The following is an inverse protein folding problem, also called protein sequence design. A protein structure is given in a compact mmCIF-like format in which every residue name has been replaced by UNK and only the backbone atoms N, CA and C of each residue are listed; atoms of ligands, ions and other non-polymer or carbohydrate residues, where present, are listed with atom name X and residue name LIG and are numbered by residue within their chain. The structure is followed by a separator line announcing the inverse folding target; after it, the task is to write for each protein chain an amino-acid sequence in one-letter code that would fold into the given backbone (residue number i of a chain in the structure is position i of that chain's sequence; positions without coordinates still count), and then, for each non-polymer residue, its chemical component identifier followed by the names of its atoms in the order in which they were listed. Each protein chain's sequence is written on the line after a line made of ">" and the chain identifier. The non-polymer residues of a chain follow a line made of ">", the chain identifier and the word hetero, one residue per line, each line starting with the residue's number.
data_IF_860429259209
#
_entry.id   IF_860429259209
#
_cell.length_a   1.000
_cell.length_b   1.000
_cell.length_c   1.000
_cell.angle_alpha   90.00
_cell.angle_beta   90.00
_cell.angle_gamma   90.00
#
_symmetry.space_group_name_H-M   'P 1'
#
loop_
_entity.id
_entity.type
_entity.pdbx_description
1 polymer ?
#
# COMPACT_ATOMS: atom_id res chain seq x y z
N UNK A 1 -36.78 -10.14 -10.39
CA UNK A 1 -35.93 -8.71 -11.06
C UNK A 1 -34.98 -8.28 -10.33
N UNK A 2 -35.09 -8.22 -9.71
CA UNK A 2 -33.96 -8.06 -8.78
C UNK A 2 -32.60 -8.94 -8.62
N UNK A 3 -32.99 -10.25 -8.61
CA UNK A 3 -32.23 -11.65 -8.34
C UNK A 3 -31.27 -11.59 -9.78
N UNK A 4 -32.03 -11.72 -10.79
CA UNK A 4 -31.10 -11.45 -12.16
C UNK A 4 -30.42 -10.33 -12.29
N UNK A 5 -30.28 -9.18 -11.74
CA UNK A 5 -29.53 -8.19 -11.67
C UNK A 5 -28.37 -7.83 -11.07
N UNK A 6 -28.52 -9.16 -9.43
CA UNK A 6 -27.04 -9.22 -9.01
C UNK A 6 -26.23 -10.09 -10.02
N UNK A 7 -26.70 -11.16 -10.50
CA UNK A 7 -26.09 -12.81 -10.67
C UNK A 7 -25.32 -11.58 -12.22
N UNK A 8 -25.53 -10.44 -12.21
CA UNK A 8 -24.83 -9.55 -13.43
C UNK A 8 -23.78 -8.71 -13.18
N UNK A 9 -23.70 -8.46 -11.74
CA UNK A 9 -22.77 -7.54 -11.08
C UNK A 9 -20.97 -8.29 -10.91
N UNK A 10 -20.42 -7.65 -11.97
CA UNK A 10 -19.08 -8.35 -11.69
C UNK A 10 -18.40 -7.62 -10.11
N UNK A 11 -17.96 -8.57 -9.61
CA UNK A 11 -17.66 -8.07 -8.33
C UNK A 11 -16.12 -8.17 -8.38
N UNK A 12 -15.51 -6.81 -7.99
CA UNK A 12 -13.95 -6.66 -7.96
C UNK A 12 -12.90 -7.97 -7.14
N UNK A 13 -13.87 -8.47 -6.38
CA UNK A 13 -12.88 -9.95 -5.87
C UNK A 13 -14.36 -11.09 -5.40
N UNK A 14 -14.57 -11.94 -6.69
CA UNK A 14 -15.19 -12.95 -6.50
C UNK A 14 -15.57 -13.40 -5.03
N UNK A 15 -16.37 -14.56 -4.91
CA UNK A 15 -17.05 -15.08 -3.42
C UNK A 15 -16.04 -16.43 -3.64
N UNK A 16 -15.12 -16.47 -2.62
CA UNK A 16 -14.16 -17.70 -2.40
C UNK A 16 -14.23 -18.19 -0.94
N UNK A 17 -15.03 -19.88 -1.32
CA UNK A 17 -15.30 -20.63 -0.27
C UNK A 17 -14.35 -21.04 0.48
N UNK A 18 -13.78 -20.11 1.67
CA UNK A 18 -12.49 -20.27 2.09
C UNK A 18 -12.97 -21.74 3.31
N UNK A 19 -11.81 -22.16 3.68
CA UNK A 19 -12.14 -23.55 4.61
C UNK A 19 -12.75 -23.01 5.67
N UNK A 20 -12.88 -21.56 6.36
CA UNK A 20 -13.25 -21.05 7.61
C UNK A 20 -15.13 -20.46 7.07
N UNK A 21 -15.29 -20.07 5.72
CA UNK A 21 -16.71 -20.41 5.37
C UNK A 21 -17.34 -21.13 5.52
N UNK A 22 -16.61 -22.51 4.54
CA UNK A 22 -17.02 -23.96 4.59
C UNK A 22 -17.64 -23.94 6.09
N UNK A 23 -16.61 -24.13 7.22
CA UNK A 23 -16.91 -24.47 8.59
C UNK A 23 -17.99 -23.74 8.93
N UNK A 24 -18.36 -22.75 8.57
CA UNK A 24 -19.44 -21.98 9.21
C UNK A 24 -20.93 -22.22 8.70
N UNK A 25 -20.64 -22.50 7.51
CA UNK A 25 -21.60 -23.41 6.47
C UNK A 25 -22.00 -24.58 7.32
N UNK A 26 -21.10 -25.28 7.55
CA UNK A 26 -21.59 -26.48 8.30
C UNK A 26 -22.49 -26.45 9.57
N UNK A 27 -21.53 -25.62 10.70
CA UNK A 27 -22.59 -24.67 11.73
C UNK A 27 -23.60 -24.39 11.50
N UNK A 28 -23.90 -23.39 10.41
CA UNK A 28 -25.16 -23.00 9.98
C UNK A 28 -26.00 -23.81 9.70
N UNK A 29 -25.65 -25.15 8.92
CA UNK A 29 -27.10 -25.72 8.21
C UNK A 29 -27.15 -26.78 9.26
N UNK A 30 -26.49 -26.92 10.45
CA UNK A 30 -27.05 -27.51 11.69
C UNK A 30 -27.52 -27.25 12.55
N UNK A 31 -27.51 -25.81 12.88
CA UNK A 31 -28.25 -24.74 13.72
C UNK A 31 -29.55 -24.44 13.17
N UNK A 32 -29.47 -24.36 11.64
CA UNK A 32 -30.70 -23.94 11.03
C UNK A 32 -31.89 -25.26 11.50
N UNK A 33 -31.41 -26.69 11.01
CA UNK A 33 -31.80 -27.71 10.75
C UNK A 33 -32.23 -27.93 12.74
N UNK A 34 -31.70 -27.91 13.35
CA UNK A 34 -32.16 -28.26 14.83
C UNK A 34 -33.46 -26.71 15.39
N UNK A 35 -32.90 -25.79 15.24
CA UNK A 35 -34.08 -24.81 15.31
C UNK A 35 -35.52 -24.94 14.46
N UNK A 36 -35.29 -25.15 13.61
CA UNK A 36 -36.56 -25.51 12.42
C UNK A 36 -37.39 -26.23 12.83
N UNK A 37 -36.55 -27.95 13.22
CA UNK A 37 -36.94 -28.45 13.55
C UNK A 37 -37.77 -28.78 15.19
N UNK A 38 -37.27 -27.56 16.36
CA UNK A 38 -37.70 -27.62 17.51
C UNK A 38 -38.84 -26.16 17.09
N UNK A 39 -38.91 -25.29 16.55
CA UNK A 39 -39.94 -24.43 16.17
C UNK A 39 -40.90 -24.89 15.09
N UNK A 40 -41.17 -26.06 14.27
CA UNK A 40 -42.25 -26.68 13.94
C UNK A 40 -43.09 -27.89 14.22
N UNK A 41 -41.93 -28.42 15.36
CA UNK A 41 -42.26 -29.26 16.51
C UNK A 41 -43.38 -28.89 17.53
N UNK A 42 -43.33 -27.23 18.03
CA UNK A 42 -43.57 -26.80 19.49
C UNK A 42 -44.92 -25.81 19.08
N UNK A 43 -44.35 -24.83 17.64
CA UNK A 43 -45.90 -24.09 17.24
C UNK A 43 -45.96 -24.17 16.19
N UNK A 44 -46.17 -25.68 15.49
CA UNK A 44 -47.11 -25.72 14.79
C UNK A 44 -48.26 -25.37 14.30
N UNK A 45 -49.49 -25.18 15.72
CA UNK A 45 -50.10 -24.55 15.58
C UNK A 45 -50.78 -23.19 15.37
N UNK A 46 -48.87 -22.54 15.10
CA UNK A 46 -49.47 -20.86 14.72
C UNK A 46 -48.46 -20.89 13.75
N UNK A 47 -48.44 -21.44 12.73
CA UNK A 47 -47.86 -20.97 11.51
C UNK A 47 -47.52 -19.63 10.71
N UNK A 48 -48.36 -18.77 11.25
CA UNK A 48 -48.01 -17.69 10.75
C UNK A 48 -47.10 -16.74 11.68
N UNK A 49 -46.90 -17.10 12.90
CA UNK A 49 -45.34 -16.64 13.98
C UNK A 49 -44.38 -17.27 13.86
N UNK A 50 -44.45 -18.92 12.67
CA UNK A 50 -43.70 -19.72 12.52
C UNK A 50 -42.92 -18.57 11.05
N UNK A 51 -43.77 -18.45 10.20
CA UNK A 51 -43.34 -17.69 9.12
C UNK A 51 -42.30 -16.69 9.24
N UNK A 52 -43.21 -15.61 10.03
CA UNK A 52 -42.28 -13.98 10.62
C UNK A 52 -40.63 -14.55 11.29
N UNK A 53 -40.97 -15.73 12.06
CA UNK A 53 -39.53 -15.95 12.86
C UNK A 53 -38.70 -16.13 11.89
N UNK A 54 -38.75 -17.10 10.86
CA UNK A 54 -38.38 -17.71 9.33
C UNK A 54 -37.45 -16.58 8.64
N UNK A 55 -38.33 -15.40 8.24
CA UNK A 55 -37.83 -14.64 7.65
C UNK A 55 -36.71 -13.84 8.54
N UNK A 56 -36.15 -13.82 10.13
CA UNK A 56 -35.42 -12.73 10.98
C UNK A 56 -34.44 -14.11 11.30
N UNK A 57 -34.91 -15.15 11.19
CA UNK A 57 -34.11 -16.32 11.76
C UNK A 57 -32.44 -16.12 10.97
N UNK A 58 -32.61 -16.51 9.91
CA UNK A 58 -31.38 -16.45 8.95
C UNK A 58 -30.20 -15.59 9.55
N UNK A 59 -30.45 -13.96 9.93
CA UNK A 59 -29.50 -13.04 10.44
C UNK A 59 -29.05 -13.26 11.80
N UNK A 60 -29.98 -13.83 12.96
CA UNK A 60 -30.06 -14.64 14.21
C UNK A 60 -28.61 -15.92 14.28
N UNK A 61 -28.98 -16.33 13.39
CA UNK A 61 -28.06 -17.61 12.96
C UNK A 61 -26.94 -17.10 12.74
N UNK A 62 -26.93 -16.43 11.97
CA UNK A 62 -25.16 -15.52 11.70
C UNK A 62 -24.45 -15.08 12.40
N UNK A 63 -25.19 -14.41 13.43
CA UNK A 63 -24.46 -13.75 14.08
C UNK A 63 -24.30 -15.49 15.39
N UNK A 64 -25.08 -15.88 16.01
CA UNK A 64 -24.70 -17.09 16.81
C UNK A 64 -23.44 -18.05 16.06
N UNK A 65 -23.44 -18.05 14.52
CA UNK A 65 -22.59 -19.22 14.19
C UNK A 65 -21.15 -18.39 14.46
N UNK A 66 -21.33 -16.96 13.99
CA UNK A 66 -19.66 -16.28 14.30
C UNK A 66 -19.28 -16.90 15.72
N UNK A 67 -20.22 -16.14 16.81
CA UNK A 67 -20.04 -16.14 18.44
C UNK A 67 -19.48 -17.72 17.98
N UNK A 68 -20.10 -18.99 18.24
CA UNK A 68 -19.62 -20.16 17.93
C UNK A 68 -18.23 -20.68 17.93
N UNK A 69 -17.85 -20.29 16.42
CA UNK A 69 -17.33 -20.61 15.48
C UNK A 69 -15.62 -19.93 15.73
N UNK A 70 -15.56 -18.69 16.22
CA UNK A 70 -14.64 -17.37 16.66
C UNK A 70 -13.69 -17.93 17.64
N UNK A 71 -13.90 -18.46 18.66
CA UNK A 71 -13.21 -19.46 19.29
C UNK A 71 -12.13 -20.11 18.47
N UNK A 72 -13.02 -21.23 17.97
CA UNK A 72 -12.36 -22.40 16.85
C UNK A 72 -10.98 -21.61 15.88
N UNK A 73 -11.71 -20.75 15.03
CA UNK A 73 -10.95 -19.65 14.25
C UNK A 73 -10.19 -19.05 15.09
N UNK A 74 -10.17 -18.53 16.14
CA UNK A 74 -8.91 -18.02 16.67
C UNK A 74 -7.86 -18.75 17.07
N UNK A 75 -8.29 -19.91 17.32
CA UNK A 75 -7.35 -21.27 17.71
C UNK A 75 -6.64 -21.63 16.84
N UNK A 76 -6.90 -21.84 15.33
CA UNK A 76 -6.57 -22.34 14.05
C UNK A 76 -5.48 -20.88 13.85
N UNK A 77 -6.21 -19.85 13.83
CA UNK A 77 -4.76 -18.94 13.33
C UNK A 77 -3.53 -18.71 14.37
N UNK A 78 -3.97 -18.71 15.90
CA UNK A 78 -2.75 -18.77 16.67
C UNK A 78 -2.02 -20.09 16.34
N UNK A 79 -2.76 -21.38 15.63
CA UNK A 79 -1.92 -22.44 15.67
C UNK A 79 -0.88 -21.92 14.74
N UNK A 80 -1.13 -21.27 13.53
CA UNK A 80 -0.52 -20.98 12.01
C UNK A 80 0.45 -20.03 12.59
N UNK A 81 -0.13 -19.07 13.53
CA UNK A 81 1.10 -17.79 13.71
C UNK A 81 2.25 -18.53 14.48
N UNK A 82 2.22 -19.16 15.83
CA UNK A 82 2.74 -19.95 16.30
C UNK A 82 3.91 -21.17 15.30
N UNK A 83 3.38 -21.88 14.49
CA UNK A 83 4.19 -22.52 13.50
C UNK A 83 5.08 -21.57 12.54
N UNK A 84 4.48 -20.48 12.40
CA UNK A 84 5.22 -19.19 11.26
C UNK A 84 6.43 -19.08 12.22
N UNK A 85 6.13 -18.94 13.21
CA UNK A 85 7.20 -17.62 14.59
C UNK A 85 8.03 -19.04 14.86
N UNK A 86 7.69 -20.55 14.82
CA UNK A 86 8.78 -20.91 15.35
C UNK A 86 9.76 -21.50 13.67
N UNK A 87 9.30 -21.83 12.63
CA UNK A 87 9.94 -21.58 11.65
C UNK A 87 11.12 -20.35 11.85
N UNK A 88 10.94 -19.17 11.60
CA UNK A 88 11.30 -18.21 12.14
C UNK A 88 12.35 -17.99 13.01
N UNK A 89 12.32 -18.94 14.19
CA UNK A 89 12.93 -19.07 15.65
C UNK A 89 14.09 -19.92 15.30
N UNK A 90 14.14 -21.55 14.01
CA UNK A 90 14.72 -22.54 14.45
C UNK A 90 15.48 -21.98 13.05
N UNK A 91 15.79 -20.69 12.22
CA UNK A 91 16.78 -20.65 11.31
C UNK A 91 17.39 -19.15 11.79
N UNK A 92 18.37 -19.62 12.46
CA UNK A 92 19.49 -18.23 12.94
C UNK A 92 20.08 -17.84 11.93
N UNK A 93 20.73 -18.16 11.06
CA UNK A 93 20.79 -17.56 9.63
C UNK A 93 20.22 -16.76 9.00
N UNK A 94 18.77 -16.87 9.04
CA UNK A 94 17.67 -15.95 8.30
C UNK A 94 18.03 -14.55 9.07
N UNK A 95 18.69 -13.54 7.56
CA UNK A 95 18.31 -12.17 7.96
C UNK A 95 17.06 -12.09 8.19
N UNK A 96 16.37 -10.90 8.88
CA UNK A 96 15.53 -10.26 9.28
C UNK A 96 15.08 -8.79 8.89
N UNK A 97 14.64 -8.49 7.93
CA UNK A 97 13.98 -6.83 7.88
C UNK A 97 12.69 -6.59 7.97
N UNK A 98 12.89 -5.98 8.78
CA UNK A 98 11.30 -5.05 8.98
C UNK A 98 11.27 -3.81 8.20
N UNK A 99 9.58 -3.59 7.33
CA UNK A 99 9.85 -1.98 6.84
C UNK A 99 8.24 -1.51 7.25
N UNK A 100 8.89 -0.34 7.64
CA UNK A 100 6.99 0.75 8.00
C UNK A 100 7.12 1.60 7.77
N UNK A 101 5.89 2.28 8.23
CA UNK A 101 5.59 3.96 7.74
C UNK A 101 4.34 4.12 7.11
N UNK A 102 3.60 5.03 6.89
CA UNK A 102 2.17 5.51 6.42
C UNK A 102 2.48 5.30 5.14
N UNK A 103 3.75 5.57 4.27
CA UNK A 103 3.90 5.72 2.30
C UNK A 103 5.09 5.05 2.36
N UNK A 104 4.93 4.63 1.07
CA UNK A 104 6.31 3.70 0.72
C UNK A 104 6.71 2.65 1.13
N UNK A 105 6.09 1.68 1.77
CA UNK A 105 6.34 0.68 2.64
C UNK A 105 6.83 -0.41 0.95
N UNK A 106 5.92 -0.76 0.75
CA UNK A 106 5.74 -1.25 -0.31
C UNK A 106 7.07 -1.42 -1.36
N UNK A 107 7.18 -0.05 -1.63
CA UNK A 107 7.85 0.35 -3.15
C UNK A 107 9.30 0.26 -2.30
N UNK A 108 9.78 0.79 -1.15
CA UNK A 108 11.10 -0.10 -0.21
C UNK A 108 11.04 -1.33 -0.03
N UNK A 109 10.34 -1.98 0.22
CA UNK A 109 10.21 -3.49 -0.05
C UNK A 109 11.21 -3.99 -1.14
N UNK A 110 10.15 -3.65 -2.13
CA UNK A 110 10.59 -4.59 -3.21
C UNK A 110 11.92 -3.33 -4.32
N UNK A 111 12.55 -2.40 -3.66
CA UNK A 111 13.30 -1.89 -3.81
C UNK A 111 14.69 -2.39 -3.02
N UNK A 112 14.63 -2.74 -2.02
CA UNK A 112 15.39 -3.16 -1.00
C UNK A 112 15.80 -4.97 -1.43
N UNK A 113 14.62 -6.01 -1.75
CA UNK A 113 14.61 -6.65 -2.55
C UNK A 113 15.69 -6.58 -3.38
N UNK A 114 15.39 -5.52 -4.83
CA UNK A 114 16.05 -6.08 -6.05
C UNK A 114 17.31 -5.36 -5.87
N UNK A 115 17.70 -4.51 -4.78
CA UNK A 115 19.10 -4.24 -5.04
C UNK A 115 19.84 -5.50 -4.09
N UNK A 116 19.56 -6.25 -3.11
CA UNK A 116 20.48 -6.84 -2.33
C UNK A 116 20.12 -8.40 -3.02
N UNK A 117 19.26 -8.47 -3.71
CA UNK A 117 19.33 -10.06 -4.44
C UNK A 117 20.14 -10.25 -5.35
N UNK A 118 21.02 -9.51 -5.71
CA UNK A 118 22.55 -9.75 -6.29
C UNK A 118 23.49 -10.92 -5.80
N UNK A 119 23.41 -10.22 -4.50
CA UNK A 119 24.14 -10.75 -3.27
C UNK A 119 23.25 -12.23 -2.16
N UNK A 120 22.02 -11.98 -1.79
CA UNK A 120 21.28 -13.10 -1.48
C UNK A 120 20.13 -13.22 -1.86
N UNK A 121 19.93 -14.89 -1.69
CA UNK A 121 18.14 -15.18 -2.17
C UNK A 121 17.48 -15.43 -0.95
N UNK A 122 16.31 -14.21 -1.26
CA UNK A 122 14.93 -13.12 -0.73
C UNK A 122 14.33 -13.87 -0.75
N UNK A 123 13.95 -13.72 0.42
CA UNK A 123 12.10 -14.00 0.64
C UNK A 123 11.08 -12.60 1.08
N UNK A 124 10.05 -12.01 0.26
CA UNK A 124 9.51 -11.15 0.73
C UNK A 124 8.07 -10.92 0.68
N UNK A 125 7.51 -10.32 1.82
CA UNK A 125 5.80 -10.55 1.96
C UNK A 125 5.90 -10.38 0.29
N UNK A 126 4.36 -11.31 -0.54
CA UNK A 126 4.01 -10.73 -1.70
C UNK A 126 2.66 -9.52 -1.36
N UNK A 127 2.79 -8.63 -2.53
CA UNK A 127 1.69 -7.86 -2.75
C UNK A 127 2.29 -6.67 -1.50
N UNK A 128 0.49 -6.74 -0.99
CA UNK A 128 0.63 -5.78 0.89
C UNK A 128 0.00 -6.95 1.63
N UNK A 129 0.99 -7.84 2.02
CA UNK A 129 0.46 -8.79 2.67
C UNK A 129 1.74 -8.23 4.59
N UNK A 130 0.87 -7.35 4.77
CA UNK A 130 1.55 -6.75 5.83
C UNK A 130 0.69 -6.89 7.44
N UNK A 131 0.31 -7.36 7.15
CA UNK A 131 -0.64 -8.03 8.76
C UNK A 131 -0.35 -9.49 9.13
N UNK A 132 -0.37 -9.53 10.58
CA UNK A 132 0.01 -10.92 11.34
C UNK A 132 -0.45 -12.14 10.02
N UNK A 133 -1.84 -12.16 9.90
CA UNK A 133 -2.07 -13.63 9.00
C UNK A 133 -0.98 -13.66 7.30
N UNK A 134 -1.19 -12.20 7.07
CA UNK A 134 -0.28 -12.06 5.56
C UNK A 134 0.81 -12.61 5.73
N UNK A 135 1.60 -12.25 6.78
CA UNK A 135 3.14 -12.32 7.17
C UNK A 135 2.94 -14.23 7.33
N UNK A 136 2.38 -14.90 8.38
CA UNK A 136 2.13 -15.77 8.54
C UNK A 136 1.93 -16.61 7.55
N UNK A 137 1.23 -16.43 6.92
CA UNK A 137 0.60 -17.08 5.42
C UNK A 137 2.22 -17.16 4.60
N UNK A 138 3.19 -15.97 4.24
CA UNK A 138 4.12 -15.59 3.77
C UNK A 138 4.83 -16.64 3.76
N UNK A 139 5.34 -17.20 5.32
CA UNK A 139 6.27 -18.14 6.05
C UNK A 139 5.80 -19.24 5.90
N UNK A 140 4.78 -19.80 6.03
CA UNK A 140 4.23 -21.06 6.32
C UNK A 140 3.63 -21.50 4.54
N UNK A 141 3.77 -20.60 3.50
CA UNK A 141 3.67 -21.15 2.26
C UNK A 141 4.62 -21.19 1.38
N UNK A 142 5.66 -20.19 1.40
CA UNK A 142 6.71 -19.69 0.33
C UNK A 142 8.33 -19.60 1.41
N UNK A 143 7.99 -19.63 2.79
CA UNK A 143 9.67 -19.82 3.15
C UNK A 143 9.93 -21.36 2.82
N UNK A 144 11.66 -21.13 2.60
CA UNK A 144 12.60 -22.59 2.72
C UNK A 144 13.49 -22.12 3.02
N UNK A 145 14.60 -22.99 3.32
CA UNK A 145 15.43 -23.27 3.90
C UNK A 145 16.82 -22.40 3.50
N UNK A 146 16.57 -22.50 2.33
CA UNK A 146 17.83 -22.01 1.23
C UNK A 146 17.56 -20.22 1.50
N UNK A 147 16.63 -19.92 1.54
CA UNK A 147 16.68 -18.39 1.74
C UNK A 147 17.57 -17.66 3.09
N UNK A 148 18.11 -16.43 2.59
CA UNK A 148 19.35 -16.02 3.10
C UNK A 148 18.72 -14.62 4.00
N UNK A 149 17.98 -13.97 3.34
CA UNK A 149 17.02 -12.55 3.74
C UNK A 149 15.93 -13.14 4.02
N UNK A 150 14.94 -12.24 4.75
CA UNK A 150 13.18 -12.49 4.73
C UNK A 150 13.13 -10.84 4.92
N UNK A 151 12.36 -10.48 4.00
CA UNK A 151 11.97 -8.59 3.96
C UNK A 151 10.55 -8.53 4.20
N UNK A 152 10.16 -8.11 5.46
CA UNK A 152 8.61 -8.29 5.80
C UNK A 152 8.39 -6.87 5.94
N UNK A 153 7.09 -6.37 5.04
CA UNK A 153 6.60 -5.45 5.27
C UNK A 153 5.72 -5.43 6.32
N UNK A 154 5.62 -4.46 7.32
CA UNK A 154 4.72 -4.47 8.29
C UNK A 154 3.52 -2.90 8.15
N UNK A 155 2.57 -3.44 8.35
CA UNK A 155 1.60 -2.65 8.44
C UNK A 155 0.72 -2.54 9.60
N UNK A 156 0.49 -1.31 9.70
CA UNK A 156 -0.80 -1.11 11.21
C UNK A 156 -1.44 0.32 10.66
N UNK A 157 -3.28 -0.01 11.32
CA UNK A 157 -4.00 0.56 11.29
C UNK A 157 -4.82 0.98 12.68
N UNK A 158 -4.28 0.39 13.58
CA UNK A 158 -4.22 0.43 15.03
C UNK A 158 -2.98 0.41 15.94
N UNK A 159 -3.08 1.11 16.91
CA UNK A 159 -1.91 1.01 17.91
C UNK A 159 -1.96 -0.70 18.92
N UNK A 160 -0.35 -0.84 18.41
CA UNK A 160 0.03 -1.86 19.28
C UNK A 160 0.17 -2.82 18.13
N UNK A 161 -0.29 -3.07 16.95
CA UNK A 161 -0.13 -3.72 15.75
C UNK A 161 2.04 -3.85 14.96
N UNK A 162 2.22 -2.74 15.03
CA UNK A 162 3.86 -3.23 15.03
C UNK A 162 4.35 -3.49 15.72
N UNK A 163 4.19 -3.40 17.21
CA UNK A 163 4.76 -3.58 18.30
C UNK A 163 4.43 -5.15 18.01
N UNK A 164 3.31 -5.68 17.97
CA UNK A 164 3.16 -7.34 17.41
C UNK A 164 3.94 -7.93 17.13
N UNK A 165 3.97 -7.08 15.02
CA UNK A 165 4.90 -7.77 14.23
C UNK A 165 6.09 -7.61 14.45
N UNK A 166 7.02 -6.90 14.87
CA UNK A 166 8.13 -6.96 15.77
C UNK A 166 8.67 -8.12 16.77
N UNK A 167 7.76 -8.19 17.70
CA UNK A 167 7.65 -9.11 18.54
C UNK A 167 7.27 -10.68 18.06
N UNK A 168 6.53 -10.81 16.66
CA UNK A 168 6.71 -11.78 15.70
C UNK A 168 7.69 -12.16 15.11
N UNK A 169 8.44 -11.59 13.99
CA UNK A 169 9.16 -11.21 13.27
C UNK A 169 10.77 -11.47 13.78
N UNK A 170 10.72 -10.78 14.93
CA UNK A 170 12.30 -9.97 15.16
C UNK A 170 13.15 -9.77 14.43
N UNK A 171 12.71 -8.85 13.36
CA UNK A 171 14.17 -7.63 12.67
C UNK A 171 15.21 -7.72 13.69
N UNK A 172 16.22 -8.03 12.63
CA UNK A 172 17.91 -7.31 13.09
C UNK A 172 17.68 -5.92 12.49
N UNK A 173 17.61 -6.13 11.13
CA UNK A 173 17.21 -4.83 10.82
C UNK A 173 16.04 -3.91 10.24
N UNK A 174 15.64 -3.12 10.74
CA UNK A 174 14.10 -1.99 10.41
C UNK A 174 14.40 -0.69 9.83
N UNK A 175 13.06 -0.28 8.96
CA UNK A 175 13.22 0.49 8.29
C UNK A 175 11.76 1.52 8.38
N UNK A 176 11.98 2.52 8.79
CA UNK A 176 10.71 3.80 8.57
C UNK A 176 10.97 4.60 7.38
N UNK A 177 10.17 4.67 6.75
CA UNK A 177 10.24 5.22 5.37
C UNK A 177 9.50 6.70 5.66
N UNK A 178 8.18 7.01 6.16
CA UNK A 178 7.86 8.31 6.08
C UNK A 178 6.50 8.06 7.24
N UNK A 179 6.13 8.94 7.85
CA UNK A 179 4.78 9.01 8.61
C UNK A 179 3.97 10.04 8.18
N UNK A 180 2.92 9.97 8.20
CA UNK A 180 1.90 11.04 8.06
C UNK A 180 0.32 10.43 8.21
N UNK A 181 -0.64 11.73 8.68
CA UNK A 181 -2.11 11.24 8.55
C UNK A 181 -2.70 10.30 7.74
N UNK A 182 -2.35 9.51 8.33
CA UNK A 182 -3.18 7.33 7.60
C UNK A 182 -4.07 6.70 8.54
N UNK A 183 -5.30 6.71 8.63
CA UNK A 183 -5.71 6.16 9.26
C UNK A 183 -6.38 6.21 10.75
N UNK A 184 -6.61 8.13 10.31
CA UNK A 184 -6.53 8.79 11.99
C UNK A 184 -7.79 8.58 12.73
N UNK A 185 -8.75 7.93 11.90
CA UNK A 185 -9.95 7.12 13.09
C UNK A 185 -9.36 6.59 14.01
N UNK A 186 -9.00 5.24 13.22
CA UNK A 186 -8.48 4.19 13.97
C UNK A 186 -7.45 4.54 15.20
N UNK A 187 -6.36 5.36 14.28
CA UNK A 187 -5.23 5.94 15.40
C UNK A 187 -5.65 7.20 16.72
N UNK A 188 -6.81 7.46 16.34
CA UNK A 188 -7.32 8.70 17.18
C UNK A 188 -6.33 9.94 17.01
N UNK A 189 -5.07 10.13 16.76
CA UNK A 189 -3.97 11.11 16.90
C UNK A 189 -3.12 10.76 15.65
N UNK A 190 -2.29 11.77 15.22
CA UNK A 190 -0.98 11.40 14.77
C UNK A 190 0.33 11.74 15.89
N UNK A 191 0.05 11.61 16.94
CA UNK A 191 1.17 11.49 17.57
C UNK A 191 0.97 10.12 18.09
N UNK A 192 0.10 9.17 17.67
CA UNK A 192 -0.17 7.47 17.76
C UNK A 192 0.23 7.20 16.85
N UNK A 193 0.41 7.44 15.41
CA UNK A 193 0.79 7.01 14.61
C UNK A 193 2.26 7.28 14.63
N UNK A 194 2.97 8.21 14.72
CA UNK A 194 4.45 8.56 14.82
C UNK A 194 4.76 7.63 15.80
N UNK A 195 4.23 7.61 17.20
CA UNK A 195 4.41 6.53 18.27
C UNK A 195 4.83 5.23 17.61
N UNK A 196 3.56 4.27 16.91
CA UNK A 196 3.48 3.47 16.60
C UNK A 196 4.71 2.93 15.15
N UNK A 197 4.75 3.63 14.28
CA UNK A 197 5.43 3.20 13.57
C UNK A 197 7.25 3.36 13.63
N UNK A 198 7.15 3.99 14.86
CA UNK A 198 8.76 4.17 15.39
C UNK A 198 8.78 3.04 16.26
N UNK A 199 7.93 2.40 16.43
CA UNK A 199 8.23 1.11 16.92
C UNK A 199 8.76 0.06 16.42
N UNK A 200 9.38 0.05 15.39
CA UNK A 200 10.12 -0.48 13.91
C UNK A 200 11.51 -0.14 14.34
N UNK A 201 11.98 1.31 15.20
CA UNK A 201 13.13 1.48 15.67
C UNK A 201 13.30 1.08 17.15
N UNK A 202 12.46 1.79 18.19
CA UNK A 202 12.53 1.38 19.32
C UNK A 202 12.73 0.08 19.82
N UNK A 203 11.96 -1.50 18.62
CA UNK A 203 12.26 -2.70 19.45
C UNK A 203 12.92 -3.55 18.55
N UNK A 204 14.47 -2.48 17.73
CA UNK A 204 15.00 -3.50 17.39
C UNK A 204 16.17 -4.07 18.27
N UNK A 205 16.56 -4.62 17.95
CA UNK A 205 17.83 -5.41 18.93
C UNK A 205 18.85 -4.39 19.15
N UNK A 206 20.01 -4.57 20.22
CA UNK A 206 20.79 -3.38 20.48
C UNK A 206 22.28 -3.23 19.58
N UNK A 207 22.09 -4.59 18.88
CA UNK A 207 23.05 -4.92 17.92
C UNK A 207 22.39 -4.57 16.25
N UNK A 208 21.12 -4.42 16.50
CA UNK A 208 20.15 -4.42 15.29
C UNK A 208 20.69 -2.94 14.83
N UNK A 209 20.25 -2.91 13.33
CA UNK A 209 20.27 -1.58 12.84
C UNK A 209 18.96 -0.82 12.41
N UNK A 210 18.36 0.46 12.60
CA UNK A 210 17.70 1.19 11.96
C UNK A 210 17.73 1.78 10.91
N UNK A 211 16.86 2.59 10.11
CA UNK A 211 17.20 3.35 8.85
C UNK A 211 15.85 4.26 8.44
N UNK A 212 15.93 5.54 8.53
CA UNK A 212 15.01 6.24 9.16
C UNK A 212 15.29 7.44 7.93
N UNK A 213 13.85 7.97 7.39
CA UNK A 213 14.16 9.32 6.41
C UNK A 213 14.02 10.95 7.23
N UNK A 214 14.87 11.46 6.96
CA UNK A 214 15.36 12.37 7.86
C UNK A 214 14.36 13.89 7.16
N UNK A 215 14.27 13.73 5.70
CA UNK A 215 13.60 14.53 4.71
C UNK A 215 11.75 14.54 5.29
N UNK A 216 11.43 13.49 6.30
CA UNK A 216 9.99 13.59 6.88
C UNK A 216 9.90 13.85 8.67
N UNK A 217 9.64 15.54 8.45
CA UNK A 217 9.84 15.84 9.36
C UNK A 217 9.25 15.43 10.98
N UNK A 218 8.33 14.53 10.92
CA UNK A 218 8.17 13.53 12.13
C UNK A 218 9.11 12.43 12.30
N UNK A 219 9.59 11.93 11.53
CA UNK A 219 10.42 11.00 11.69
C UNK A 219 11.88 11.93 12.35
N UNK A 220 12.17 12.96 11.84
CA UNK A 220 13.58 13.91 12.31
C UNK A 220 13.38 14.11 13.68
N UNK A 221 12.12 14.67 13.79
CA UNK A 221 11.97 15.46 15.24
C UNK A 221 11.81 14.59 16.29
N UNK A 222 11.72 12.90 16.15
CA UNK A 222 11.12 12.12 16.81
C UNK A 222 12.44 11.55 17.65
N UNK A 223 12.33 11.60 18.81
CA UNK A 223 13.91 10.81 19.70
C UNK A 223 13.86 9.92 20.23
N UNK A 224 14.39 8.69 19.23
CA UNK A 224 14.92 7.61 19.73
C UNK A 224 15.25 6.87 20.65
N UNK A 225 14.86 6.44 21.75
CA UNK A 225 15.55 5.98 22.99
C UNK A 225 16.07 4.85 23.01
N UNK A 226 15.88 3.98 21.83
CA UNK A 226 17.03 2.52 21.79
C UNK A 226 18.21 2.78 21.49
N UNK A 227 19.26 2.04 22.20
CA UNK A 227 21.14 2.37 21.54
C UNK A 227 20.92 1.30 20.21
N UNK A 228 20.23 0.80 19.60
CA UNK A 228 20.48 0.62 18.48
C UNK A 228 21.45 1.51 17.45
N UNK A 229 22.23 0.77 16.13
CA UNK A 229 22.78 1.51 15.23
C UNK A 229 21.74 2.41 14.36
N UNK A 230 21.72 3.69 14.34
CA UNK A 230 20.37 4.12 13.34
C UNK A 230 21.28 4.64 12.11
N UNK A 231 20.86 4.15 11.01
CA UNK A 231 21.63 5.16 9.30
C UNK A 231 20.08 6.05 9.44
N UNK A 232 20.93 7.10 8.56
CA UNK A 232 19.80 7.93 8.32
C UNK A 232 19.57 8.05 6.54
N UNK A 233 18.98 8.61 6.11
CA UNK A 233 18.71 9.25 4.34
C UNK A 233 17.97 10.32 4.58
N UNK A 234 18.06 11.30 3.04
CA UNK A 234 17.60 12.03 2.82
C UNK A 234 18.06 12.57 1.75
N UNK A 235 17.42 14.20 0.71
CA UNK A 235 17.71 14.50 -0.16
C UNK A 235 17.49 16.00 0.15
N UNK A 236 17.03 16.41 0.62
CA UNK A 236 16.58 18.06 1.44
C UNK A 236 17.44 18.13 2.42
N UNK A 237 17.86 16.75 3.39
CA UNK A 237 18.54 16.81 4.72
C UNK A 237 19.77 16.59 4.62
N UNK A 238 20.28 17.56 4.63
CA UNK A 238 22.28 17.59 4.08
C UNK A 238 23.15 16.91 5.54
N UNK A 239 22.26 16.33 6.55
CA UNK A 239 23.13 16.00 7.63
C UNK A 239 23.12 14.64 7.48
N UNK A 240 21.99 13.61 6.99
CA UNK A 240 21.71 12.64 6.87
C UNK A 240 22.75 12.26 6.21
N UNK A 241 23.07 10.45 6.94
CA UNK A 241 24.51 9.69 6.45
C UNK A 241 24.50 8.77 5.14
N UNK A 242 23.22 8.82 4.29
CA UNK A 242 23.40 8.50 3.14
C UNK A 242 21.98 9.72 2.34
N UNK A 243 22.99 10.82 2.05
CA UNK A 243 22.09 11.65 1.00
C UNK A 243 22.53 11.97 -0.52
N UNK A 244 21.28 12.24 -1.26
CA UNK A 244 21.55 11.94 -2.78
C UNK A 244 21.52 13.53 -3.27
N UNK A 245 22.41 13.62 -3.94
CA UNK A 245 22.24 14.70 -5.18
C UNK A 245 22.42 14.79 -6.10
N UNK A 246 22.87 16.53 -7.00
CA UNK A 246 22.72 16.09 -8.54
C UNK A 246 21.66 15.05 -9.06
N UNK A 247 20.46 15.22 -8.36
CA UNK A 247 18.90 14.54 -9.32
C UNK A 247 18.83 15.02 -10.72
N UNK A 248 18.36 14.28 -11.37
CA UNK A 248 18.08 14.37 -12.86
C UNK A 248 17.04 13.52 -12.99
N UNK A 249 15.96 14.07 -13.75
CA UNK A 249 14.87 13.06 -13.90
C UNK A 249 14.44 13.19 -15.69
N UNK A 250 14.49 12.28 -16.19
CA UNK A 250 13.84 11.88 -17.41
C UNK A 250 13.03 10.68 -17.98
N UNK A 251 12.95 11.00 -19.40
CA UNK A 251 11.74 9.73 -19.65
C UNK A 251 12.48 8.39 -19.71
N UNK A 252 13.56 8.35 -19.35
CA UNK A 252 14.47 7.16 -19.32
C UNK A 252 14.70 6.94 -17.54
N UNK A 253 14.08 7.59 -16.38
CA UNK A 253 14.05 6.93 -15.18
C UNK A 253 15.14 8.10 -14.66
N UNK A 254 15.78 8.08 -13.52
CA UNK A 254 16.24 9.04 -12.71
C UNK A 254 17.63 9.09 -12.55
N UNK A 255 18.18 10.04 -12.45
CA UNK A 255 19.69 9.66 -12.56
C UNK A 255 20.23 10.42 -11.07
N UNK A 256 21.12 10.37 -10.27
CA UNK A 256 21.53 10.83 -8.88
C UNK A 256 22.93 10.71 -8.76
N UNK A 257 23.23 10.88 -7.09
CA UNK A 257 24.75 10.53 -6.78
C UNK A 257 24.66 10.32 -5.14
N UNK A 258 24.99 9.69 -4.95
CA UNK A 258 25.38 9.31 -3.69
C UNK A 258 26.62 9.30 -2.99
N UNK A 259 27.12 9.75 -1.45
CA UNK A 259 28.39 9.43 -1.64
C UNK A 259 28.65 7.79 -0.75
N UNK A 260 29.35 6.87 -1.13
CA UNK A 260 29.59 5.92 -0.54
C UNK A 260 31.25 5.85 -0.13
N UNK A 261 31.61 6.04 1.14
CA UNK A 261 33.14 5.44 1.62
C UNK A 261 33.89 6.83 1.16
N UNK A 262 33.06 8.17 1.31
CA UNK A 262 34.06 9.19 0.86
C UNK A 262 33.62 9.78 -0.45
N UNK A 263 33.20 8.59 -1.06
CA UNK A 263 33.66 8.65 -3.08
C UNK A 263 32.41 9.27 -3.55
N UNK A 264 32.13 9.72 -4.55
CA UNK A 264 30.86 10.22 -5.48
C UNK A 264 30.60 8.66 -5.90
N UNK A 265 28.89 7.93 -5.80
CA UNK A 265 28.95 6.78 -7.11
C UNK A 265 27.34 7.60 -7.66
N UNK A 266 27.55 7.41 -9.19
CA UNK A 266 26.41 7.92 -9.96
C UNK A 266 25.24 6.36 -9.57
N UNK A 267 24.04 7.13 -9.62
CA UNK A 267 23.00 5.87 -9.76
C UNK A 267 22.45 6.20 -10.98
N UNK A 268 21.45 5.29 -11.43
CA UNK A 268 20.37 5.28 -12.21
C UNK A 268 19.50 3.78 -12.35
N UNK A 269 17.94 4.88 -12.51
CA UNK A 269 17.42 3.63 -12.24
C UNK A 269 15.84 4.21 -13.19
N UNK A 270 14.94 3.32 -13.45
CA UNK A 270 13.91 3.71 -14.15
C UNK A 270 12.86 3.94 -13.42
N UNK A 271 12.78 4.35 -12.16
CA UNK A 271 11.60 4.89 -11.45
C UNK A 271 12.11 6.58 -10.80
N UNK A 272 10.52 7.30 -11.16
CA UNK A 272 10.68 8.43 -11.37
C UNK A 272 10.05 9.29 -9.38
N UNK A 273 10.73 10.53 -9.73
CA UNK A 273 10.43 10.99 -8.37
C UNK A 273 11.11 11.14 -7.52
N UNK A 274 11.11 11.93 -6.50
CA UNK A 274 12.09 11.91 -5.08
C UNK A 274 11.60 11.14 -4.53
N UNK A 275 10.72 10.89 -3.73
CA UNK A 275 10.04 9.97 -3.22
C UNK A 275 10.37 8.52 -3.41
N UNK A 276 11.04 8.34 -4.33
CA UNK A 276 11.71 7.05 -4.96
C UNK A 276 13.11 6.89 -5.17
N UNK A 277 13.48 7.84 -5.39
CA UNK A 277 15.10 8.40 -4.75
C UNK A 277 15.32 7.84 -3.06
N UNK A 278 14.52 8.47 -2.46
CA UNK A 278 14.73 8.07 -0.78
C UNK A 278 14.61 7.09 -0.34
N UNK A 279 13.45 6.24 -1.20
CA UNK A 279 12.99 4.54 -0.98
C UNK A 279 14.31 3.88 -1.32
N UNK A 280 15.24 4.20 -2.44
CA UNK A 280 16.46 3.84 -2.78
C UNK A 280 17.60 3.96 -1.86
N UNK A 281 17.80 5.07 -1.23
CA UNK A 281 18.65 5.27 -0.33
C UNK A 281 18.47 4.90 0.97
N UNK A 282 17.03 4.42 1.68
CA UNK A 282 16.90 3.15 2.24
C UNK A 282 17.21 1.82 1.89
N UNK A 283 16.94 1.44 0.39
CA UNK A 283 17.56 0.35 0.12
C UNK A 283 19.29 0.23 -0.01
N UNK A 284 20.12 1.73 -0.33
CA UNK A 284 21.46 1.70 -0.41
C UNK A 284 22.30 1.41 0.87
N UNK A 285 21.09 2.23 1.72
CA UNK A 285 21.99 2.02 3.14
C UNK A 285 22.23 0.72 3.38
N UNK A 286 20.79 0.12 3.36
CA UNK A 286 20.90 -1.44 4.10
C UNK A 286 21.56 -2.19 3.48
N UNK A 287 22.26 -1.90 2.09
CA UNK A 287 22.94 -2.90 1.32
C UNK A 287 24.63 -2.62 1.71
N UNK A 288 24.53 -1.78 1.79
CA UNK A 288 25.89 -1.12 2.40
C UNK A 288 26.29 -2.25 4.05
N UNK A 289 25.42 -1.62 4.76
CA UNK A 289 25.31 -2.83 6.15
C UNK A 289 25.10 -3.80 5.74
N UNK A 290 24.41 -4.79 5.12
CA UNK A 290 25.11 -6.00 5.01
C UNK A 290 26.14 -6.53 3.92
N UNK A 291 26.92 -5.35 3.91
CA UNK A 291 28.34 -5.70 3.21
C UNK A 291 28.32 -5.92 1.64
N UNK A 292 27.11 -5.22 0.84
CA UNK A 292 27.65 -5.15 -0.57
C UNK A 292 28.47 -4.49 -0.67
N UNK A 293 29.61 -4.75 -2.14
CA UNK A 293 30.49 -3.55 -2.45
C UNK A 293 29.38 -2.41 -3.30
N UNK A 294 30.36 -1.45 -3.62
CA UNK A 294 29.74 -0.18 -4.49
C UNK A 294 29.16 -0.87 -5.55
N UNK A 295 30.01 -1.91 -6.49
CA UNK A 295 29.61 -1.73 -7.76
C UNK A 295 28.19 -2.86 -8.04
N UNK A 296 28.02 -3.63 -6.71
CA UNK A 296 26.86 -4.83 -6.15
C UNK A 296 25.84 -3.71 -6.24
N UNK A 297 25.90 -3.21 -5.30
CA UNK A 297 25.15 -1.75 -4.85
C UNK A 297 24.41 -0.89 -6.33
N UNK A 298 25.38 -0.37 -7.06
CA UNK A 298 25.04 0.50 -8.64
C UNK A 298 24.61 -0.41 -9.13
N UNK A 299 24.54 -1.70 -9.70
CA UNK A 299 24.14 -2.84 -10.34
C UNK A 299 22.42 -2.80 -10.17
N UNK A 300 22.58 -3.26 -8.40
CA UNK A 300 21.38 -3.60 -7.88
C UNK A 300 20.25 -2.47 -8.27
N UNK A 301 20.62 -1.00 -7.78
CA UNK A 301 20.08 -0.44 -8.26
C UNK A 301 19.51 -0.06 -9.70
N UNK A 302 20.34 -0.06 -10.72
CA UNK A 302 20.12 0.02 -12.09
C UNK A 302 18.96 -1.25 -12.26
N UNK A 303 19.45 -2.32 -11.94
CA UNK A 303 18.14 -3.60 -11.81
C UNK A 303 16.57 -3.24 -11.21
N UNK A 304 16.50 -2.47 -10.46
CA UNK A 304 15.28 -2.03 -10.06
C UNK A 304 14.18 -2.27 -10.88
N UNK A 305 12.91 -2.97 -10.66
CA UNK A 305 11.87 -3.04 -11.28
C UNK A 305 10.74 -1.99 -10.88
N UNK A 306 10.17 -1.94 -11.57
CA UNK A 306 8.65 -0.95 -11.58
C UNK A 306 7.42 -1.87 -10.64
N UNK A 307 7.09 -1.12 -9.52
CA UNK A 307 5.79 -1.54 -8.84
C UNK A 307 4.83 -1.05 -9.60
N UNK A 308 4.20 -2.53 -9.97
CA UNK A 308 2.51 -2.76 -10.70
C UNK A 308 1.75 -1.33 -9.55
N UNK A 309 0.45 -0.40 -10.38
CA UNK A 309 0.02 0.49 -10.11
C UNK A 309 0.49 1.64 -8.92
N UNK A 310 2.21 1.66 -9.16
CA UNK A 310 2.50 2.70 -8.27
C UNK A 310 3.73 3.68 -8.96
N UNK A 311 3.12 4.63 -10.10
CA UNK A 311 4.46 5.58 -10.87
C UNK A 311 4.48 4.33 -12.08
N UNK A 312 3.99 3.34 -11.94
CA UNK A 312 4.67 2.44 -13.07
C UNK A 312 4.48 2.77 -14.62
N UNK A 313 5.68 3.12 -15.40
CA UNK A 313 5.31 3.00 -16.94
C UNK A 313 4.94 2.09 -17.79
N UNK A 314 3.90 2.44 -18.20
CA UNK A 314 3.63 1.84 -19.32
C UNK A 314 3.62 2.70 -20.63
N UNK A 315 3.77 1.51 -22.16
CA UNK A 315 2.97 1.86 -22.98
C UNK A 315 2.98 1.09 -23.34
N UNK A 316 1.96 1.43 -23.90
CA UNK A 316 -0.13 0.87 -24.86
C UNK A 316 0.05 1.86 -25.30
N UNK A 317 -0.08 0.68 -26.81
CA UNK A 317 -0.14 1.29 -28.29
C UNK A 317 0.32 2.42 -28.54
N UNK A 318 1.60 2.96 -28.19
CA UNK A 318 2.46 3.39 -27.97
C UNK A 318 2.38 4.91 -27.30
N UNK A 319 0.98 5.03 -26.28
CA UNK A 319 1.34 5.87 -25.59
C UNK A 319 1.95 5.47 -24.29
N UNK A 320 2.43 6.55 -23.78
CA UNK A 320 3.08 6.88 -22.44
C UNK A 320 1.69 6.65 -21.36
N UNK A 321 1.71 6.02 -20.48
CA UNK A 321 0.67 5.83 -19.50
C UNK A 321 1.70 5.66 -18.12
N UNK A 322 1.52 7.01 -16.45
CA UNK A 322 1.87 6.61 -15.58
C UNK A 322 0.64 6.04 -15.01
N UNK A 323 1.23 4.89 -14.32
CA UNK A 323 -0.26 3.91 -13.35
C UNK A 323 -0.05 4.46 -12.49
N UNK A 324 -0.53 5.21 -11.84
CA UNK A 324 -0.51 5.29 -10.49
C UNK A 324 -2.62 5.00 -9.29
N UNK A 325 -2.58 4.13 -10.46
CA UNK A 325 -3.97 3.32 -9.94
C UNK A 325 -4.42 2.86 -8.46
N UNK A 326 -3.66 2.30 -7.59
CA UNK A 326 -3.37 1.68 -6.15
C UNK A 326 -3.24 2.63 -5.34
N UNK A 327 -4.85 3.15 -4.96
CA UNK A 327 -5.07 3.35 -3.32
C UNK A 327 -4.51 4.91 -3.02
N UNK A 328 -4.68 5.51 -4.13
CA UNK A 328 -4.30 7.24 -4.11
C UNK A 328 -5.00 8.42 -2.87
N UNK A 329 -3.72 8.48 -2.33
CA UNK A 329 -3.70 9.95 -1.10
C UNK A 329 -3.57 11.21 -1.19
N UNK A 330 -3.82 12.41 -0.66
CA UNK A 330 -3.63 13.41 -1.10
C UNK A 330 -2.09 13.79 -1.43
N UNK A 331 -0.96 12.88 -0.35
CA UNK A 331 0.16 13.23 -0.50
C UNK A 331 1.00 11.97 -1.69
N UNK A 332 0.36 11.05 -2.12
CA UNK A 332 0.74 10.48 -3.37
C UNK A 332 0.29 10.93 -4.72
N UNK A 333 -1.36 11.70 -4.55
CA UNK A 333 -1.31 12.46 -5.96
C UNK A 333 -0.37 14.01 -6.27
N UNK A 334 0.10 14.34 -4.73
CA UNK A 334 0.76 15.69 -5.39
C UNK A 334 1.82 15.16 -5.61
N UNK A 335 3.06 14.19 -5.83
CA UNK A 335 4.10 13.69 -5.74
C UNK A 335 3.79 12.85 -7.42
N UNK A 336 2.74 11.85 -8.01
CA UNK A 336 2.39 11.63 -9.16
C UNK A 336 2.28 12.93 -10.00
N UNK A 337 1.44 13.91 -9.66
CA UNK A 337 1.08 15.30 -10.24
C UNK A 337 3.22 15.94 -10.66
N UNK A 338 3.55 16.22 -9.50
CA UNK A 338 5.14 16.48 -9.79
C UNK A 338 5.70 15.74 -10.53
N UNK A 339 5.60 14.38 -11.04
CA UNK A 339 6.32 13.67 -11.73
C UNK A 339 5.48 13.63 -13.44
N UNK A 340 4.62 13.48 -13.12
CA UNK A 340 3.34 14.39 -14.66
C UNK A 340 4.42 15.66 -14.78
N UNK A 341 4.63 16.94 -13.94
CA UNK A 341 5.34 17.66 -14.62
C UNK A 341 6.23 17.66 -15.15
N UNK A 342 6.99 16.75 -15.02
CA UNK A 342 8.67 16.41 -15.77
C UNK A 342 8.30 15.96 -16.84
N UNK A 343 7.66 14.90 -17.29
CA UNK A 343 7.56 14.59 -18.25
C UNK A 343 7.18 15.38 -20.00
N UNK A 344 7.51 14.71 -21.14
CA UNK A 344 7.68 15.47 -22.39
C UNK A 344 5.98 15.06 -22.67
N UNK A 345 5.71 16.25 -23.96
CA UNK A 345 4.35 16.27 -24.65
C UNK A 345 3.67 17.06 -23.87
N UNK A 346 2.29 16.58 -23.93
CA UNK A 346 1.06 17.02 -23.50
C UNK A 346 0.65 16.22 -21.93
N UNK A 347 0.65 16.82 -20.86
CA UNK A 347 0.86 16.04 -20.07
C UNK A 347 -0.92 16.26 -19.27
N UNK A 348 -1.34 14.69 -19.55
CA UNK A 348 -2.76 14.57 -18.95
C UNK A 348 -2.88 13.85 -17.93
N UNK A 349 -4.14 14.66 -17.22
CA UNK A 349 -4.38 13.60 -15.87
C UNK A 349 -5.47 12.98 -16.26
N UNK A 350 -5.94 11.48 -15.81
CA UNK A 350 -7.08 10.79 -15.64
C UNK A 350 -7.96 10.51 -14.32
N UNK A 351 -8.71 11.01 -13.53
CA UNK A 351 -9.11 10.95 -12.30
C UNK A 351 -10.57 10.54 -11.71
N UNK A 352 -10.77 9.95 -11.02
CA UNK A 352 -12.18 9.61 -10.45
C UNK A 352 -12.28 10.45 -8.76
N UNK A 353 -10.94 11.09 -8.59
CA UNK A 353 -10.89 11.74 -7.74
C UNK A 353 -10.63 10.85 -6.39
N UNK A 354 -10.53 11.30 -4.97
CA UNK A 354 -10.19 10.85 -3.98
C UNK A 354 -11.20 10.32 -3.03
N UNK A 355 -11.32 8.87 -2.83
CA UNK A 355 -12.51 8.47 -1.22
C UNK A 355 -11.48 8.18 -0.01
N UNK A 356 -12.40 7.72 0.78
CA UNK A 356 -12.21 7.25 2.25
C UNK A 356 -11.45 8.54 3.23
N UNK A 357 -11.90 9.65 3.00
CA UNK A 357 -10.89 10.92 3.42
C UNK A 357 -12.24 11.18 4.53
N UNK A 358 -13.01 10.71 4.61
CA UNK A 358 -14.53 10.94 5.52
C UNK A 358 -14.71 12.58 5.71
N UNK A 359 -14.54 13.21 6.75
CA UNK A 359 -15.01 15.30 6.56
C UNK A 359 -13.96 15.98 5.69
N UNK A 360 -12.98 15.30 5.62
CA UNK A 360 -11.77 15.97 4.67
C UNK A 360 -11.42 15.56 3.03
N UNK A 361 -12.65 14.78 2.57
CA UNK A 361 -12.99 14.30 1.19
C UNK A 361 -12.86 15.24 0.04
N UNK A 362 -13.30 16.47 0.41
CA UNK A 362 -14.25 17.46 -0.12
C UNK A 362 -13.30 18.81 -0.09
N UNK A 363 -12.15 18.66 0.61
CA UNK A 363 -10.95 20.04 1.25
C UNK A 363 -9.96 19.71 0.51
N UNK A 364 -10.01 18.39 0.52
CA UNK A 364 -8.50 17.21 -0.16
C UNK A 364 -8.42 17.18 -1.91
N UNK A 365 -10.02 16.27 -2.07
CA UNK A 365 -10.42 16.76 -3.66
C UNK A 365 -10.41 18.44 -3.97
N UNK A 366 -10.71 19.63 -3.22
CA UNK A 366 -10.35 20.83 -3.91
C UNK A 366 -8.72 21.16 -3.85
N UNK A 367 -7.79 20.48 -2.47
CA UNK A 367 -6.27 20.95 -3.03
C UNK A 367 -5.70 20.24 -4.33
N UNK A 368 -6.39 19.14 -4.27
CA UNK A 368 -5.61 18.04 -5.48
C UNK A 368 -6.29 18.73 -6.98
N UNK A 369 -7.12 19.34 -6.96
CA UNK A 369 -7.28 20.32 -7.98
C UNK A 369 -6.47 21.27 -8.57
N UNK A 370 -6.62 22.19 -7.46
CA UNK A 370 -5.73 23.18 -7.27
C UNK A 370 -4.59 22.86 -7.59
N UNK A 371 -3.98 22.00 -7.18
CA UNK A 371 -2.17 21.76 -7.14
C UNK A 371 -1.99 20.95 -8.69
N UNK A 372 -3.19 20.79 -9.47
CA UNK A 372 -2.92 20.23 -11.30
C UNK A 372 -2.49 21.57 -11.63
N UNK A 373 -2.80 22.64 -11.31
CA UNK A 373 -2.31 23.79 -12.17
C UNK A 373 -0.75 23.98 -12.37
N UNK A 374 -0.59 24.33 -13.56
CA UNK A 374 0.78 24.20 -14.10
C UNK A 374 1.55 23.27 -13.95
N UNK A 375 0.93 21.86 -13.68
CA UNK A 375 1.59 20.40 -13.81
C UNK A 375 0.96 19.90 -14.42
N UNK A 376 -0.44 19.56 -15.45
CA UNK A 376 -1.34 19.18 -15.96
C UNK A 376 -1.55 20.15 -17.29
N UNK A 377 -1.62 19.78 -18.67
CA UNK A 377 -1.96 20.40 -19.23
C UNK A 377 -3.67 20.24 -19.96
N UNK A 378 -4.05 18.91 -19.42
CA UNK A 378 -5.11 18.53 -19.47
C UNK A 378 -5.91 18.07 -18.32
N UNK A 379 -7.18 17.71 -18.25
CA UNK A 379 -7.70 17.01 -17.24
C UNK A 379 -9.03 16.58 -17.73
N UNK A 380 -8.99 14.93 -17.32
CA UNK A 380 -10.62 14.05 -17.55
C UNK A 380 -10.79 13.67 -16.54
N UNK A 381 -11.68 14.30 -15.57
CA UNK A 381 -12.62 13.77 -14.43
C UNK A 381 -13.46 12.45 -14.78
N UNK A 382 -13.27 11.61 -13.65
CA UNK A 382 -14.21 10.16 -14.22
C UNK A 382 -15.13 10.33 -13.18
N UNK A 383 -16.65 10.43 -13.32
CA UNK A 383 -17.91 10.51 -12.37
C UNK A 383 -17.86 12.01 -12.10
N UNK A 384 -18.87 12.80 -11.86
CA UNK A 384 -19.71 14.00 -11.70
C UNK A 384 -19.31 13.95 -10.43
N UNK A 385 -19.94 13.38 -9.25
CA UNK A 385 -20.45 13.60 -8.27
C UNK A 385 -19.54 13.33 -7.01
N UNK A 386 -18.57 12.88 -7.52
CA UNK A 386 -16.55 13.07 -6.65
C UNK A 386 -15.93 14.13 -7.27
N UNK A 387 -15.91 14.61 -8.43
CA UNK A 387 -14.64 15.41 -9.06
C UNK A 387 -15.43 16.56 -9.15
N UNK A 388 -16.59 16.64 -8.23
CA UNK A 388 -17.25 18.58 -8.49
C UNK A 388 -15.87 19.24 -7.97
N UNK A 389 -15.44 18.79 -6.49
CA UNK A 389 -14.23 19.35 -5.86
C UNK A 389 -12.99 19.81 -6.43
N UNK A 390 -12.62 18.74 -7.28
CA UNK A 390 -11.29 18.63 -8.31
C UNK A 390 -11.97 19.99 -8.95
N UNK A 391 -12.98 19.98 -9.34
CA UNK A 391 -13.17 20.92 -10.57
C UNK A 391 -13.14 22.61 -10.22
N UNK A 392 -13.90 22.78 -8.82
CA UNK A 392 -13.36 23.76 -8.21
C UNK A 392 -12.46 24.21 -8.41
N UNK A 393 -11.43 23.20 -7.24
CA UNK A 393 -10.15 23.58 -7.41
C UNK A 393 -9.18 24.40 -8.67
N UNK A 394 -9.71 23.04 -9.92
CA UNK A 394 -9.24 23.82 -11.05
C UNK A 394 -9.34 25.25 -11.00
N UNK A 395 -10.64 25.47 -11.24
CA UNK A 395 -11.51 26.67 -12.00
C UNK A 395 -11.00 27.99 -10.68
N UNK A 396 -10.67 28.04 -9.37
CA UNK A 396 -10.10 29.21 -8.63
C UNK A 396 -8.81 28.89 -8.56
N UNK A 397 -8.28 27.97 -9.31
CA UNK A 397 -6.50 28.54 -9.61
C UNK A 397 -6.18 28.53 -10.29
N UNK A 398 -7.44 28.68 -11.51
CA UNK A 398 -6.82 29.68 -12.78
C UNK A 398 -6.57 28.74 -14.08
N UNK A 399 -7.05 27.27 -13.42
CA UNK A 399 -6.95 26.68 -14.35
C UNK A 399 -7.67 26.54 -15.84
N UNK A 400 -6.63 26.58 -17.21
CA UNK A 400 -8.18 26.78 -18.34
C UNK A 400 -9.04 25.72 -18.18
N UNK A 401 -10.30 26.07 -18.38
CA UNK A 401 -11.27 25.02 -18.00
C UNK A 401 -11.71 24.56 -19.30
N UNK A 402 -11.34 25.09 -20.48
CA UNK A 402 -11.88 24.71 -21.56
C UNK A 402 -11.06 23.32 -22.09
N UNK A 403 -9.88 22.79 -20.92
CA UNK A 403 -8.97 21.36 -20.68
C UNK A 403 -9.56 20.54 -19.73
N UNK A 404 -10.52 20.71 -19.20
CA UNK A 404 -11.51 20.31 -18.50
C UNK A 404 -12.52 19.10 -19.38
N UNK A 405 -12.48 17.81 -19.26
CA UNK A 405 -13.33 17.09 -19.93
C UNK A 405 -13.80 16.52 -18.06
N UNK A 406 -15.12 16.06 -18.40
CA UNK A 406 -15.78 15.52 -17.37
C UNK A 406 -17.23 14.32 -17.87
N UNK A 407 -16.26 13.24 -17.28
CA UNK A 407 -16.82 11.90 -18.31
C UNK A 407 -17.73 10.85 -17.25
N UNK A 408 -18.51 10.15 -17.59
CA UNK A 408 -19.46 9.13 -16.77
C UNK A 408 -18.67 7.76 -16.52
N UNK A 409 -17.16 7.48 -17.13
CA UNK A 409 -16.72 6.02 -17.26
C UNK A 409 -15.81 6.02 -17.26
N UNK A 410 -14.52 5.08 -17.37
CA UNK A 410 -13.39 4.85 -17.95
C UNK A 410 -13.13 4.80 -18.88
N UNK A 411 -14.24 4.19 -19.61
CA UNK A 411 -14.48 3.68 -21.16
C UNK A 411 -14.57 5.12 -22.07
N UNK A 412 -14.91 5.68 -21.67
CA UNK A 412 -15.38 7.04 -21.80
C UNK A 412 -13.87 8.13 -22.08
N UNK A 413 -13.37 7.93 -20.67
CA UNK A 413 -11.90 8.88 -20.49
C UNK A 413 -11.05 8.33 -21.49
N UNK A 414 -10.78 6.58 -21.70
CA UNK A 414 -9.92 6.24 -22.71
C UNK A 414 -10.22 6.33 -23.68
N UNK A 415 -11.33 6.44 -24.44
CA UNK A 415 -11.83 6.56 -25.54
C UNK A 415 -11.82 8.44 -25.78
N UNK A 416 -11.55 9.75 -25.23
CA UNK A 416 -11.48 11.24 -25.44
C UNK A 416 -9.96 10.72 -25.33
N UNK A 417 -9.20 9.84 -24.56
CA UNK A 417 -6.93 9.91 -24.17
C UNK A 417 -6.98 9.48 -26.04
N UNK A 418 -7.43 8.26 -26.22
CA UNK A 418 -7.06 7.78 -27.70
C UNK A 418 -7.83 8.88 -28.90
N UNK A 419 -8.76 9.65 -29.02
CA UNK A 419 -9.18 10.41 -29.81
C UNK A 419 -8.48 12.13 -30.05
N UNK A 420 -8.10 12.31 -28.65
CA UNK A 420 -7.59 14.04 -28.60
C UNK A 420 -5.70 13.44 -28.61
N UNK A 421 -5.46 13.22 -28.21
CA UNK A 421 -3.67 12.77 -27.49
C UNK A 421 -3.21 11.79 -28.51
N UNK A 422 -1.75 11.63 -28.72
CA UNK A 422 -0.86 11.93 -29.26
C UNK A 422 0.20 10.47 -28.84
N UNK A 423 0.78 9.86 -29.47
CA UNK A 423 1.62 9.09 -28.52
C UNK A 423 3.15 9.80 -27.93
N UNK A 424 3.04 10.98 -28.37
CA UNK A 424 4.01 12.14 -27.84
C UNK A 424 3.53 12.19 -26.28
N UNK A 425 2.81 12.74 -25.89
CA UNK A 425 1.74 12.82 -24.82
C UNK A 425 1.81 12.05 -23.67
N UNK A 426 2.11 12.41 -22.19
CA UNK A 426 2.16 11.40 -21.60
C UNK A 426 0.42 12.05 -20.52
N UNK A 427 0.31 10.40 -19.97
CA UNK A 427 -1.11 10.25 -19.46
C UNK A 427 -0.98 9.69 -18.51
N UNK A 428 -1.30 10.37 -17.00
CA UNK A 428 -1.51 9.98 -15.71
C UNK A 428 -2.93 9.28 -15.60
N UNK A 429 -2.74 8.19 -14.45
CA UNK A 429 -4.25 7.62 -14.04
C UNK A 429 -3.60 7.16 -12.65
N UNK A 430 -4.46 8.24 -12.09
CA UNK A 430 -4.32 8.79 -10.87
C UNK A 430 -6.10 8.28 -9.86
N UNK A 431 -5.49 7.14 -9.28
CA UNK A 431 -6.48 6.31 -8.34
C UNK A 431 -7.62 5.32 -9.29
N UNK A 432 -8.00 4.30 -9.09
CA UNK A 432 -8.47 3.53 -9.63
C UNK A 432 -9.99 3.04 -8.73
N UNK A 433 -11.11 3.36 -9.07
CA UNK A 433 -12.49 3.51 -8.04
C UNK A 433 -13.32 2.27 -8.69
N UNK A 434 -13.48 1.54 -8.39
CA UNK A 434 -15.08 0.33 -8.55
C UNK A 434 -16.01 1.32 -9.45
N UNK A 435 -16.94 0.83 -10.60
CA UNK A 435 -17.99 1.29 -10.67
C UNK A 435 -18.85 1.54 -9.87
N UNK A 436 -19.13 0.88 -8.35
CA UNK A 436 -19.80 1.35 -7.87
C UNK A 436 -19.60 2.91 -6.97
N UNK A 437 -18.62 3.67 -7.00
CA UNK A 437 -18.47 4.93 -6.04
C UNK A 437 -18.00 5.53 -7.66
N UNK A 438 -18.36 5.62 -8.69
CA UNK A 438 -18.36 6.18 -9.96
C UNK A 438 -19.59 7.36 -9.77
N UNK A 439 -20.65 6.73 -9.11
CA UNK A 439 -22.35 6.88 -9.53
C UNK A 439 -22.62 7.69 -8.68
#
# INVERSE_FOLDING_TARGET
>A
MVIKKEMKTEYVKPLVYTDRVKRQIVVYAILSFIITFLLTKNLHNYLNLVGIISIYLPYLLIYLVAIITNPIENAIKKGFENEARDILKNDDNLIKIGITGSFGKTTTKNVVNDIISSKYLTLITPASYNTPMGITRTIREMYKPIYQVFICEMGADHVGEITYLMDFVKPKYGIVTSIGPQHLNAFGNLDNIIKEKMEEIERLPKDGVGIINLDNEYIANYKINNTCKVLSVGIENDKADFSAYDIKYSNAGTTFKVKLDGKAATFKTILLGSHNVTNILCGIALARELGLSKEEIIDGVANIKQVQHRLEIKKINGFTFIDNAFNSNPVGCKRSLEVLSMMNGKRVIVTPGLVDLGKEEANENYAFGAYMKDRADNVILVGEKNTEAIYRGLKDSGFDINNVKVVNSEKEAFNEVYTKYSVKDTILLENDLPDAFIH
#
